data_IF_227846759906
#
_entry.id   IF_227846759906
#
_cell.length_a   1.000
_cell.length_b   1.000
_cell.length_c   1.000
_cell.angle_alpha   90.00
_cell.angle_beta   90.00
_cell.angle_gamma   90.00
#
_symmetry.space_group_name_H-M   'P 1'
#
loop_
_entity.id
_entity.type
_entity.pdbx_description
1 polymer ?
#
# COMPACT_ATOMS: atom_id res chain seq x y z
N UNK A 1 -7.53 16.13 -4.64
CA UNK A 1 -6.91 15.17 -5.30
C UNK A 1 -8.33 14.52 -6.13
N UNK A 2 -9.18 14.37 -5.88
CA UNK A 2 -10.72 13.69 -6.71
C UNK A 2 -10.85 14.33 -7.88
N UNK A 3 -11.27 15.73 -7.69
CA UNK A 3 -10.97 16.44 -9.08
C UNK A 3 -9.82 16.81 -10.12
N UNK A 4 -8.40 16.53 -9.77
CA UNK A 4 -7.24 16.33 -10.62
C UNK A 4 -7.22 14.86 -10.69
N UNK A 5 -6.71 14.37 -9.70
CA UNK A 5 -6.00 12.70 -9.83
C UNK A 5 -6.67 11.96 -9.06
N UNK A 6 -7.68 11.27 -9.47
CA UNK A 6 -8.91 10.29 -8.79
C UNK A 6 -8.08 9.28 -8.43
N UNK A 7 -7.50 8.62 -9.19
CA UNK A 7 -6.72 7.01 -9.15
C UNK A 7 -5.51 7.16 -7.97
N UNK A 8 -5.27 8.65 -6.90
CA UNK A 8 -4.79 8.54 -6.21
C UNK A 8 -5.36 8.21 -4.68
N UNK A 9 -6.58 7.97 -5.15
CA UNK A 9 -7.52 7.28 -3.78
C UNK A 9 -7.30 5.40 -3.97
N UNK A 10 -6.99 5.33 -5.34
CA UNK A 10 -6.95 3.73 -5.24
C UNK A 10 -5.53 3.15 -4.98
N UNK A 11 -4.55 3.85 -4.43
CA UNK A 11 -2.94 3.81 -4.39
C UNK A 11 -2.99 3.23 -2.34
N UNK A 12 -2.24 2.04 -2.20
CA UNK A 12 -2.41 1.80 -0.64
C UNK A 12 -1.27 2.33 -0.42
N UNK A 13 -2.10 1.90 1.01
CA UNK A 13 -0.62 2.23 1.93
C UNK A 13 -1.24 1.09 3.00
N UNK A 14 0.11 1.36 3.95
CA UNK A 14 0.16 0.40 5.58
C UNK A 14 -0.68 1.11 6.56
N UNK A 15 -1.09 0.02 6.85
CA UNK A 15 -2.55 -0.06 7.81
C UNK A 15 -1.82 0.42 9.00
N UNK A 16 -2.84 1.04 9.52
CA UNK A 16 -2.08 1.06 11.11
C UNK A 16 -1.99 -0.29 11.63
N UNK A 17 -2.74 -1.12 11.51
CA UNK A 17 -2.50 -2.34 12.26
C UNK A 17 -1.50 -3.09 11.50
N UNK A 18 -0.82 -3.12 10.27
CA UNK A 18 0.29 -3.55 9.61
C UNK A 18 1.55 -2.77 10.31
N UNK A 19 1.62 -1.45 10.58
CA UNK A 19 2.33 -0.95 11.60
C UNK A 19 2.57 -0.93 12.18
N UNK A 20 2.10 -1.52 13.39
CA UNK A 20 1.73 -2.40 14.44
C UNK A 20 2.35 -3.72 14.85
N UNK A 21 1.96 -4.76 13.59
CA UNK A 21 2.80 -6.10 13.75
C UNK A 21 3.94 -6.25 13.17
N UNK A 22 4.15 -5.33 11.99
CA UNK A 22 5.27 -5.47 11.52
C UNK A 22 6.59 -5.12 12.11
N UNK A 23 6.32 -4.34 13.53
CA UNK A 23 7.29 -3.33 14.76
C UNK A 23 7.98 -4.89 15.03
N UNK A 24 9.43 -4.78 15.48
CA UNK A 24 10.40 -4.93 16.18
C UNK A 24 10.41 -4.12 17.51
N UNK A 25 10.42 -4.80 18.42
CA UNK A 25 10.77 -4.59 19.78
C UNK A 25 11.66 -3.37 19.85
N UNK A 26 11.68 -2.40 20.60
CA UNK A 26 12.23 -1.01 20.94
C UNK A 26 12.73 -0.73 18.99
N UNK A 27 12.29 -0.68 18.46
CA UNK A 27 12.35 -0.21 17.14
C UNK A 27 11.50 1.29 17.29
N UNK A 28 12.95 2.25 16.46
CA UNK A 28 12.31 3.81 16.46
C UNK A 28 11.30 3.55 15.46
N UNK A 29 10.78 5.11 14.86
CA UNK A 29 9.71 5.29 14.32
C UNK A 29 10.18 5.36 13.23
N UNK A 30 11.63 6.42 12.92
CA UNK A 30 11.82 6.17 11.07
C UNK A 30 12.61 5.01 9.97
N UNK A 31 12.99 4.44 11.51
CA UNK A 31 14.04 2.76 11.20
C UNK A 31 12.47 1.65 10.71
N UNK A 32 11.38 1.93 11.52
CA UNK A 32 10.34 1.10 10.62
C UNK A 32 9.79 1.87 9.41
N UNK A 33 9.60 3.33 9.22
CA UNK A 33 9.33 3.79 8.19
C UNK A 33 10.47 3.54 6.84
N UNK A 34 11.95 3.59 7.27
CA UNK A 34 12.34 3.27 6.45
C UNK A 34 12.67 1.84 5.66
N UNK A 35 12.21 0.60 6.57
CA UNK A 35 11.31 -0.19 6.07
C UNK A 35 10.75 -0.62 5.00
N UNK A 36 9.66 0.42 5.65
CA UNK A 36 8.36 0.24 5.23
C UNK A 36 8.33 1.08 3.88
N UNK A 37 8.65 1.65 3.49
CA UNK A 37 8.93 2.81 2.20
C UNK A 37 10.15 2.08 1.52
N UNK A 38 10.75 1.24 1.80
CA UNK A 38 12.14 -0.01 0.81
C UNK A 38 10.96 -0.92 0.37
N UNK A 39 10.55 -1.63 1.19
CA UNK A 39 9.18 -2.85 0.72
C UNK A 39 7.78 -2.20 0.27
N UNK A 40 7.86 -1.09 0.21
CA UNK A 40 6.35 -0.41 -0.46
C UNK A 40 6.39 -0.85 -2.30
N UNK A 41 7.16 -0.44 -3.15
CA UNK A 41 7.45 -0.87 -4.41
C UNK A 41 7.16 -2.56 -4.61
N UNK A 42 7.95 -3.44 -4.13
CA UNK A 42 7.18 -4.71 -4.30
C UNK A 42 5.91 -5.22 -3.89
N UNK A 43 5.70 -4.76 -2.59
CA UNK A 43 4.67 -4.80 -2.23
C UNK A 43 3.04 -4.87 -2.94
N UNK A 44 3.49 -3.51 -3.39
CA UNK A 44 2.71 -3.19 -4.58
C UNK A 44 2.01 -3.48 -5.91
N UNK A 45 3.90 -4.21 -6.10
CA UNK A 45 3.77 -5.06 -7.63
C UNK A 45 3.08 -6.33 -7.10
N UNK A 46 3.15 -6.89 -6.06
CA UNK A 46 2.73 -7.86 -5.29
C UNK A 46 0.85 -7.93 -5.16
N UNK A 47 0.09 -6.78 -4.68
CA UNK A 47 -1.23 -6.65 -4.74
C UNK A 47 -1.43 -6.43 -6.04
N UNK A 48 -0.88 -5.62 -7.45
CA UNK A 48 -1.18 -5.41 -8.67
C UNK A 48 -1.41 -6.55 -9.53
N UNK A 49 -0.78 -7.60 -9.18
CA UNK A 49 -0.75 -9.49 -9.83
C UNK A 49 -2.05 -9.63 -9.76
N UNK A 50 -2.89 -9.22 -8.70
CA UNK A 50 -4.29 -9.69 -8.38
C UNK A 50 -5.28 -8.96 -9.00
N UNK A 51 -5.73 -9.41 -10.21
CA UNK A 51 -6.51 -8.68 -10.81
C UNK A 51 -8.35 -9.23 -10.64
N UNK A 52 -9.06 -8.12 -10.09
CA UNK A 52 -10.45 -8.62 -10.38
C UNK A 52 -11.41 -8.36 -11.52
N UNK A 53 -11.51 -9.25 -12.37
CA UNK A 53 -12.33 -9.40 -13.71
C UNK A 53 -13.36 -8.77 -13.36
N UNK A 54 -14.35 -9.02 -12.31
CA UNK A 54 -15.54 -8.62 -12.54
C UNK A 54 -15.89 -6.84 -12.24
N UNK A 55 -15.12 -6.48 -11.79
CA UNK A 55 -14.28 -4.65 -11.62
C UNK A 55 -13.94 -4.26 -12.99
N UNK A 56 -12.91 -5.06 -13.43
CA UNK A 56 -12.42 -4.44 -14.84
C UNK A 56 -13.60 -4.67 -15.79
N UNK A 57 -14.67 -5.25 -16.02
CA UNK A 57 -15.38 -5.31 -16.82
C UNK A 57 -16.54 -4.42 -16.69
N UNK A 58 -16.83 -3.94 -15.68
CA UNK A 58 -17.61 -2.84 -15.85
C UNK A 58 -17.20 -1.55 -14.73
N UNK A 59 -15.87 -1.55 -15.40
CA UNK A 59 -14.74 -0.45 -15.72
C UNK A 59 -14.27 -0.38 -17.05
N UNK A 60 -15.00 -0.83 -17.91
CA UNK A 60 -14.87 -0.70 -19.12
C UNK A 60 -16.23 0.20 -19.77
#
# INVERSE_FOLDING_TARGET
MVRREPGVLGSRRWSNYGRLYLRHFNELDHSLNQRLNRGYKPAIAYMNSFVNYSIVETAK
#
